data_IF_011420715840
#
_entry.id   IF_011420715840
#
_cell.length_a   1.000
_cell.length_b   1.000
_cell.length_c   1.000
_cell.angle_alpha   90.00
_cell.angle_beta   90.00
_cell.angle_gamma   90.00
#
_symmetry.space_group_name_H-M   'P 1'
#
loop_
_entity.id
_entity.type
_entity.pdbx_description
1 polymer ?
#
# COMPACT_ATOMS: atom_id res chain seq x y z
N UNK A 1 -4.01 19.04 -26.37
CA UNK A 1 -3.27 18.43 -25.45
C UNK A 1 -1.83 19.40 -25.04
N UNK A 2 -2.27 19.85 -23.17
CA UNK A 2 -0.59 20.29 -23.18
C UNK A 2 0.19 19.23 -22.37
N UNK A 3 1.30 19.04 -22.97
CA UNK A 3 2.20 18.47 -22.53
C UNK A 3 2.66 19.54 -20.67
N UNK A 4 2.71 18.68 -19.56
CA UNK A 4 3.16 19.20 -18.34
C UNK A 4 4.17 18.70 -18.54
N UNK A 5 5.57 19.61 -18.72
CA UNK A 5 6.85 19.35 -18.63
C UNK A 5 6.94 19.92 -17.05
N UNK A 6 7.25 19.38 -15.83
CA UNK A 6 7.81 19.71 -14.86
C UNK A 6 9.14 19.66 -15.08
N UNK A 7 9.37 21.57 -14.42
CA UNK A 7 11.08 22.09 -14.50
C UNK A 7 11.55 20.94 -13.31
N UNK A 8 12.92 20.98 -13.65
CA UNK A 8 13.82 20.53 -12.70
C UNK A 8 13.85 21.09 -11.53
N UNK A 9 13.45 22.05 -10.82
CA UNK A 9 13.66 22.93 -9.72
C UNK A 9 12.27 21.95 -8.70
N UNK A 10 11.14 21.72 -9.70
CA UNK A 10 9.86 21.41 -8.80
C UNK A 10 10.42 19.52 -8.60
N UNK A 11 11.33 18.94 -9.23
CA UNK A 11 12.02 17.92 -8.56
C UNK A 11 12.77 17.34 -7.49
N UNK A 12 13.45 18.84 -7.27
CA UNK A 12 14.56 18.65 -6.20
C UNK A 12 14.07 18.99 -4.55
N UNK A 13 12.52 19.40 -4.67
CA UNK A 13 11.58 20.21 -3.57
C UNK A 13 11.60 18.83 -2.57
N UNK A 14 11.79 18.03 -1.42
CA UNK A 14 11.87 16.98 -0.34
C UNK A 14 10.35 16.78 -0.19
N UNK A 15 9.84 15.81 -0.98
CA UNK A 15 8.30 15.20 -0.90
C UNK A 15 7.56 15.38 0.48
N UNK A 16 6.84 16.61 0.39
CA UNK A 16 6.12 16.78 1.48
C UNK A 16 5.36 15.48 1.31
N UNK A 17 5.07 15.06 2.63
CA UNK A 17 4.53 13.65 3.26
C UNK A 17 2.92 14.28 2.83
N UNK A 18 2.73 12.96 2.01
CA UNK A 18 0.97 12.73 1.59
C UNK A 18 0.08 13.47 2.13
N UNK A 19 -0.26 14.52 2.07
CA UNK A 19 -1.31 15.26 2.93
C UNK A 19 -2.32 15.59 2.08
N UNK A 20 -2.99 15.16 0.97
CA UNK A 20 -3.84 15.52 0.24
C UNK A 20 -4.21 14.47 -1.07
N UNK A 21 -4.99 13.70 -0.75
CA UNK A 21 -5.78 12.42 -1.25
C UNK A 21 -6.12 13.18 -2.83
N UNK A 22 -5.74 13.05 -3.88
CA UNK A 22 -5.97 13.90 -5.06
C UNK A 22 -7.58 13.78 -5.57
N UNK A 23 -8.16 12.51 -4.84
CA UNK A 23 -9.65 12.47 -5.71
C UNK A 23 -10.65 13.08 -4.24
N UNK A 24 -10.21 14.08 -3.57
CA UNK A 24 -11.07 14.12 -2.20
C UNK A 24 -10.74 15.79 -2.16
N UNK A 25 -11.60 16.25 -2.72
CA UNK A 25 -11.96 18.17 -2.31
C UNK A 25 -11.93 18.40 -1.06
N UNK A 26 -10.55 18.27 -1.06
CA UNK A 26 -10.22 19.54 0.08
C UNK A 26 -9.33 18.42 1.44
N UNK A 27 -8.55 18.61 1.90
CA UNK A 27 -7.32 18.65 2.82
C UNK A 27 -8.32 17.59 4.06
N UNK A 28 -7.85 15.94 3.30
CA UNK A 28 -8.37 15.08 4.31
C UNK A 28 -7.09 14.90 4.80
N UNK A 29 -6.70 14.47 5.87
CA UNK A 29 -5.90 13.80 6.80
C UNK A 29 -5.48 12.59 6.45
N UNK A 30 -4.34 11.90 6.43
CA UNK A 30 -4.24 10.44 5.62
C UNK A 30 -3.61 10.09 6.82
N UNK A 31 -3.96 8.61 7.49
CA UNK A 31 -3.51 8.38 8.48
C UNK A 31 -2.57 6.58 7.86
N UNK A 32 -2.41 6.25 8.14
CA UNK A 32 -0.81 5.26 8.72
C UNK A 32 -1.86 3.88 9.27
N UNK A 33 -2.47 3.12 8.37
CA UNK A 33 -3.57 1.79 8.99
C UNK A 33 -2.70 0.49 8.97
N UNK A 34 -2.55 -0.07 10.00
CA UNK A 34 -1.85 -1.73 9.62
C UNK A 34 -3.36 -2.76 10.22
N UNK A 35 -3.60 -3.30 9.27
CA UNK A 35 -4.49 -4.20 9.26
C UNK A 35 -4.21 -5.64 8.65
N UNK A 36 -5.51 -6.66 8.79
CA UNK A 36 -4.84 -8.02 8.83
C UNK A 36 -5.97 -8.12 7.53
N UNK A 37 -5.44 -9.29 6.43
CA UNK A 37 -6.23 -9.30 5.03
C UNK A 37 -5.79 -11.20 5.13
N UNK A 38 -6.87 -11.73 4.85
CA UNK A 38 -7.17 -13.06 4.37
C UNK A 38 -6.89 -13.08 2.86
N UNK A 39 -5.71 -14.04 2.87
CA UNK A 39 -5.36 -14.29 1.13
C UNK A 39 -4.97 -15.35 1.05
N UNK A 40 -6.12 -15.98 0.12
CA UNK A 40 -5.58 -17.29 -0.33
C UNK A 40 -4.85 -17.37 -1.55
N UNK A 41 -3.62 -18.31 -1.28
CA UNK A 41 -2.89 -18.99 -1.92
C UNK A 41 -2.42 -19.99 -2.27
N UNK A 42 -2.24 -20.64 -3.48
CA UNK A 42 -2.58 -22.23 -4.16
C UNK A 42 -3.78 -23.24 -3.00
N UNK A 43 -4.92 -22.24 -3.19
CA UNK A 43 -5.90 -23.24 -2.11
C UNK A 43 -5.43 -23.14 -0.16
N UNK A 44 -4.37 -22.53 -0.25
CA UNK A 44 -4.42 -22.29 1.48
C UNK A 44 -4.68 -20.45 1.88
N UNK A 45 -5.07 -20.04 2.85
CA UNK A 45 -5.75 -19.34 3.17
C UNK A 45 -4.91 -18.44 4.85
N UNK A 46 -4.65 -17.27 4.09
CA UNK A 46 -3.37 -16.86 4.82
C UNK A 46 -3.82 -15.45 5.47
N UNK A 47 -3.39 -15.26 6.77
CA UNK A 47 -3.75 -13.83 7.35
C UNK A 47 -2.61 -12.91 7.73
N UNK A 48 -2.50 -12.07 6.96
CA UNK A 48 -1.23 -11.12 6.03
C UNK A 48 -1.24 -10.08 6.82
N UNK A 49 -0.38 -9.46 7.53
CA UNK A 49 -0.45 -8.10 7.69
C UNK A 49 -0.60 -6.92 6.37
N UNK A 50 -1.12 -6.30 6.20
CA UNK A 50 -1.43 -5.21 5.23
C UNK A 50 -1.26 -3.80 5.49
N UNK A 51 -0.23 -2.88 4.87
CA UNK A 51 -0.66 -1.59 5.36
C UNK A 51 -1.00 -0.92 4.29
N UNK A 52 -1.89 0.36 4.58
CA UNK A 52 -2.53 1.21 3.32
C UNK A 52 -2.83 2.92 4.42
N UNK A 53 -3.05 3.28 3.38
CA UNK A 53 -3.05 5.11 4.03
C UNK A 53 -4.63 5.06 4.05
N UNK A 54 -5.63 5.58 4.68
CA UNK A 54 -6.79 5.42 4.49
C UNK A 54 -6.90 7.32 5.13
N UNK A 55 -7.99 7.48 4.51
CA UNK A 55 -8.25 9.17 4.19
C UNK A 55 -9.39 9.16 5.16
N UNK A 56 -9.33 10.46 6.38
CA UNK A 56 -10.73 10.40 7.11
C UNK A 56 -11.80 11.01 6.48
N UNK A 57 -11.45 11.39 5.83
CA UNK A 57 -12.69 12.71 4.81
C UNK A 57 -13.31 11.63 4.08
N UNK A 58 -13.06 11.31 3.13
CA UNK A 58 -13.71 10.29 1.99
C UNK A 58 -13.56 8.51 1.92
N UNK A 59 -12.88 8.18 3.78
CA UNK A 59 -12.87 6.81 3.87
C UNK A 59 -12.18 6.04 3.12
N UNK A 60 -11.76 6.73 1.99
CA UNK A 60 -10.38 5.72 0.24
C UNK A 60 -9.71 4.93 1.25
N UNK A 61 -9.41 3.75 0.78
CA UNK A 61 -7.71 3.65 1.50
C UNK A 61 -6.88 3.64 -0.03
N UNK A 62 -5.74 3.96 0.17
CA UNK A 62 -4.74 3.54 -1.25
C UNK A 62 -3.75 3.28 -0.17
N UNK A 63 -2.99 2.14 -1.10
CA UNK A 63 -1.71 2.20 -0.96
C UNK A 63 -0.35 2.38 -2.00
N UNK A 64 0.86 2.89 -1.63
CA UNK A 64 2.03 3.24 -2.06
C UNK A 64 2.70 1.94 -2.99
N UNK A 65 3.44 2.49 -4.13
CA UNK A 65 4.24 1.25 -4.94
C UNK A 65 5.68 0.83 -3.71
N UNK A 66 5.84 1.32 -2.36
CA UNK A 66 6.61 0.54 -1.60
C UNK A 66 6.43 -0.01 -0.51
N UNK A 67 4.82 -0.09 -0.42
CA UNK A 67 3.97 -0.97 0.17
C UNK A 67 4.15 -2.10 -0.44
N UNK A 68 4.27 -3.48 0.61
CA UNK A 68 4.47 -4.57 0.06
C UNK A 68 3.66 -4.92 0.20
N UNK A 69 2.91 -5.73 -1.19
CA UNK A 69 1.43 -6.33 -1.46
C UNK A 69 1.60 -7.99 -0.95
N UNK A 70 0.27 -7.49 -0.37
CA UNK A 70 -0.44 -8.69 0.32
C UNK A 70 -0.25 -10.38 -0.59
N UNK A 71 -0.43 -10.24 -1.48
CA UNK A 71 0.00 -11.59 -1.97
C UNK A 71 1.33 -12.18 -1.83
N UNK A 72 2.16 -11.52 -1.85
CA UNK A 72 3.71 -11.42 -2.19
C UNK A 72 4.12 -11.99 -0.76
N UNK A 73 3.54 -11.19 0.38
CA UNK A 73 3.18 -11.80 1.81
C UNK A 73 3.07 -13.48 2.29
N UNK A 74 1.22 -13.43 1.78
CA UNK A 74 0.77 -15.00 1.74
C UNK A 74 1.43 -15.74 0.62
N UNK A 75 2.59 -15.35 -0.31
CA UNK A 75 3.01 -16.88 -1.39
C UNK A 75 4.66 -16.56 -0.32
N UNK A 76 5.18 -15.97 0.30
CA UNK A 76 6.23 -16.17 1.58
C UNK A 76 6.01 -16.91 2.73
N UNK A 77 4.80 -16.82 3.46
CA UNK A 77 4.17 -17.43 4.20
C UNK A 77 4.06 -19.15 3.80
N UNK A 78 3.58 -19.73 2.62
CA UNK A 78 3.22 -20.40 2.30
C UNK A 78 4.99 -21.41 1.84
N UNK A 79 5.72 -20.53 1.52
CA UNK A 79 6.84 -21.47 1.35
C UNK A 79 7.98 -21.59 2.46
N UNK A 80 7.44 -20.61 3.29
CA UNK A 80 8.29 -21.09 4.46
C UNK A 80 7.58 -21.73 5.58
N UNK A 81 6.25 -22.40 5.55
CA UNK A 81 5.50 -23.35 5.51
C UNK A 81 5.74 -24.50 5.13
N UNK A 82 6.02 -24.45 3.94
CA UNK A 82 6.25 -25.78 2.73
C UNK A 82 7.83 -26.20 3.25
N UNK A 83 8.49 -25.49 3.19
CA UNK A 83 10.05 -25.24 3.65
C UNK A 83 10.45 -26.05 5.33
N UNK A 84 9.44 -25.55 6.06
CA UNK A 84 9.06 -26.40 6.96
C UNK A 84 8.43 -27.67 7.37
N UNK A 85 7.87 -28.19 6.60
CA UNK A 85 6.62 -29.61 6.31
C UNK A 85 7.23 -30.54 5.79
N UNK A 86 9.10 -30.21 5.76
CA UNK A 86 10.10 -31.61 5.16
C UNK A 86 10.67 -32.06 6.31
N UNK A 87 9.80 -32.17 7.60
CA UNK A 87 10.55 -33.31 8.52
C UNK A 87 9.70 -34.30 8.90
#
# INVERSE_FOLDING_TARGET
MPDQFWSAEECAKPMKPFNIYPTCPGQGTVHYVVSTENRTFRGETFIVPVQYFSCERCKESFQTMEMEDSLVKAREMYWAKSCHSEK
#
